data_IF_160457990424
#
_entry.id   IF_160457990424
#
_cell.length_a   1.000
_cell.length_b   1.000
_cell.length_c   1.000
_cell.angle_alpha   90.00
_cell.angle_beta   90.00
_cell.angle_gamma   90.00
#
_symmetry.space_group_name_H-M   'P 1'
#
loop_
_entity.id
_entity.type
_entity.pdbx_description
1 polymer ?
#
# COMPACT_ATOMS: atom_id res chain seq x y z
N UNK A 1 35.38 27.83 22.68
CA UNK A 1 34.45 26.91 23.20
C UNK A 1 33.12 26.42 23.07
N UNK A 2 33.13 26.27 21.47
CA UNK A 2 31.42 25.78 20.43
C UNK A 2 31.06 24.89 21.93
N UNK A 3 29.75 24.72 22.67
CA UNK A 3 29.04 23.59 23.20
C UNK A 3 28.71 22.36 21.89
N UNK A 4 29.10 21.44 22.71
CA UNK A 4 28.67 20.32 21.70
C UNK A 4 27.01 19.77 21.62
N UNK A 5 26.82 20.27 22.07
CA UNK A 5 25.02 19.83 22.29
C UNK A 5 23.93 20.10 21.80
N UNK A 6 24.00 21.08 20.71
CA UNK A 6 23.21 21.46 19.38
C UNK A 6 23.14 20.84 18.44
N UNK A 7 23.99 19.98 17.90
CA UNK A 7 24.03 18.94 16.60
C UNK A 7 22.82 17.73 16.73
N UNK A 8 22.48 17.56 17.83
CA UNK A 8 21.81 16.52 17.95
C UNK A 8 20.07 15.82 17.34
N UNK A 9 19.72 16.62 16.53
CA UNK A 9 18.11 16.80 15.65
C UNK A 9 18.02 17.20 14.66
N UNK A 10 19.20 16.91 13.89
CA UNK A 10 19.29 17.05 12.41
C UNK A 10 19.26 15.82 11.91
N UNK A 11 18.23 15.85 10.38
CA UNK A 11 18.51 14.58 9.31
C UNK A 11 19.73 14.30 9.29
N UNK A 12 20.29 13.03 8.83
CA UNK A 12 21.53 13.22 8.56
C UNK A 12 21.76 13.73 7.25
N UNK A 13 23.24 14.23 7.34
CA UNK A 13 23.29 15.37 5.66
C UNK A 13 23.11 16.25 5.85
N UNK A 14 21.76 16.74 6.52
CA UNK A 14 21.71 18.29 6.70
C UNK A 14 22.20 19.25 7.54
N UNK A 15 23.37 19.11 8.40
CA UNK A 15 24.09 19.49 9.28
C UNK A 15 24.95 20.82 9.11
N UNK A 16 24.57 20.76 7.80
CA UNK A 16 24.75 22.28 7.29
C UNK A 16 23.58 23.09 6.87
N UNK A 17 22.55 22.49 7.30
CA UNK A 17 21.23 23.94 6.50
C UNK A 17 21.03 24.30 7.85
N UNK A 18 20.43 25.94 8.04
CA UNK A 18 19.95 26.07 9.49
C UNK A 18 18.66 25.68 9.38
N UNK A 19 18.00 25.26 10.70
CA UNK A 19 17.14 24.62 11.43
C UNK A 19 15.50 25.15 10.49
N UNK A 20 15.21 26.31 10.66
CA UNK A 20 14.10 26.83 9.82
C UNK A 20 14.18 26.91 8.66
N UNK A 21 14.99 26.03 7.42
CA UNK A 21 14.39 26.11 6.16
C UNK A 21 14.35 24.12 6.05
N UNK A 22 14.81 23.11 7.12
CA UNK A 22 14.41 21.85 6.80
C UNK A 22 13.44 21.72 7.03
N UNK A 23 13.10 20.83 5.92
CA UNK A 23 11.74 20.43 5.56
C UNK A 23 11.90 18.98 5.60
N UNK A 24 11.28 18.14 7.60
CA UNK A 24 11.69 16.71 7.47
C UNK A 24 10.84 15.76 6.76
N UNK A 25 9.81 16.33 6.62
CA UNK A 25 8.66 15.18 5.46
C UNK A 25 8.38 16.23 4.58
N UNK A 26 7.91 15.16 3.27
CA UNK A 26 7.11 15.36 2.03
C UNK A 26 5.59 14.94 2.28
N UNK A 27 4.97 15.47 0.74
CA UNK A 27 3.85 14.69 0.48
C UNK A 27 3.29 14.49 -0.85
N UNK A 28 2.36 14.13 -1.48
CA UNK A 28 2.21 13.59 -2.94
C UNK A 28 1.36 14.69 -3.20
N UNK A 29 1.41 15.95 -2.77
CA UNK A 29 0.27 16.86 -3.20
C UNK A 29 0.98 17.46 -4.62
N UNK A 30 0.53 17.29 -6.17
CA UNK A 30 0.87 18.07 -7.30
C UNK A 30 0.88 20.01 -6.80
N UNK A 31 1.83 20.37 -7.30
CA UNK A 31 1.74 21.59 -7.33
C UNK A 31 1.73 22.23 -8.66
N UNK A 32 0.81 23.50 -9.30
CA UNK A 32 1.20 23.72 -10.30
C UNK A 32 2.60 24.26 -10.72
N UNK A 33 2.95 24.62 -12.04
CA UNK A 33 4.11 25.06 -12.56
C UNK A 33 4.60 26.06 -12.37
N UNK A 34 3.01 27.01 -12.39
CA UNK A 34 3.14 29.00 -13.00
C UNK A 34 1.69 28.94 -12.54
N UNK A 35 1.64 30.22 -11.78
CA UNK A 35 0.35 31.03 -11.46
C UNK A 35 0.91 30.82 -9.67
N UNK A 36 0.37 31.30 -9.02
CA UNK A 36 0.29 31.49 -7.28
C UNK A 36 -0.95 30.41 -7.27
N UNK A 37 -0.41 29.38 -6.42
CA UNK A 37 -1.40 28.78 -5.34
C UNK A 37 -2.65 29.56 -5.23
N UNK A 38 -3.42 29.54 -6.10
CA UNK A 38 -5.03 30.19 -5.05
C UNK A 38 -5.21 29.88 -4.09
N UNK A 39 -4.83 30.25 -2.89
CA UNK A 39 -5.38 30.04 -1.65
C UNK A 39 -6.77 30.29 -1.65
N UNK A 40 -8.14 29.43 -2.45
CA UNK A 40 -9.06 29.64 -1.92
C UNK A 40 -9.22 29.46 -0.58
N UNK A 41 -9.26 30.71 -0.28
CA UNK A 41 -9.93 31.26 1.09
C UNK A 41 -11.33 31.00 0.58
N UNK A 42 -12.11 29.67 0.71
CA UNK A 42 -13.53 29.67 0.32
C UNK A 42 -13.72 29.59 2.07
N UNK A 43 -14.38 30.90 2.47
CA UNK A 43 -14.69 31.36 3.28
C UNK A 43 -15.85 30.33 4.51
N UNK A 44 -15.15 28.79 4.04
CA UNK A 44 -15.78 27.86 5.25
C UNK A 44 -15.24 28.17 6.45
N UNK A 45 -16.01 28.01 7.28
CA UNK A 45 -15.35 27.62 9.29
C UNK A 45 -14.53 26.19 8.89
N UNK A 46 -13.17 26.82 8.67
CA UNK A 46 -12.39 25.61 8.97
C UNK A 46 -12.24 25.90 10.34
N UNK A 47 -12.74 24.90 11.36
CA UNK A 47 -12.60 24.87 12.41
C UNK A 47 -11.40 23.81 12.41
N UNK A 48 -10.22 23.56 12.47
CA UNK A 48 -9.22 22.67 12.95
C UNK A 48 -9.84 21.11 12.84
N UNK A 49 -10.27 21.04 11.48
CA UNK A 49 -10.85 19.10 11.33
C UNK A 49 -10.64 18.88 9.84
N UNK A 50 -9.52 19.44 8.99
CA UNK A 50 -9.33 19.28 7.42
C UNK A 50 -7.45 18.86 7.78
N UNK A 51 -6.89 19.17 8.77
CA UNK A 51 -5.75 18.13 9.05
C UNK A 51 -5.80 16.74 9.51
N UNK A 52 -7.28 16.67 9.51
CA UNK A 52 -7.74 14.82 10.07
C UNK A 52 -7.87 14.00 8.67
N UNK A 53 -6.63 13.25 8.28
CA UNK A 53 -7.18 12.30 7.41
C UNK A 53 -7.01 12.33 5.82
N UNK A 54 -6.47 12.69 4.89
CA UNK A 54 -6.59 12.03 3.64
C UNK A 54 -5.53 11.07 3.86
N UNK A 55 -5.88 10.05 2.84
CA UNK A 55 -5.64 8.37 2.75
C UNK A 55 -4.16 8.49 1.16
N UNK A 56 -3.95 7.42 1.22
CA UNK A 56 -3.25 7.21 -0.15
C UNK A 56 -4.13 5.83 -0.33
N UNK A 57 -4.52 5.64 -1.77
CA UNK A 57 -4.45 4.51 -2.65
C UNK A 57 -3.55 4.33 -3.91
N UNK A 58 -2.76 3.58 -3.43
CA UNK A 58 -1.80 2.76 -4.22
C UNK A 58 -1.87 1.58 -5.13
N UNK A 59 -1.84 1.40 -6.25
CA UNK A 59 -1.86 -0.16 -6.95
C UNK A 59 -1.06 -0.40 -8.01
N UNK A 60 -1.04 -1.08 -8.31
CA UNK A 60 0.00 -1.93 -9.41
C UNK A 60 -1.19 -2.23 -10.62
N UNK A 61 -0.94 -1.74 -11.54
CA UNK A 61 -1.73 -1.50 -13.15
C UNK A 61 -1.33 -2.01 -14.05
N UNK A 62 -1.42 -2.40 -15.10
CA UNK A 62 -1.54 -2.83 -16.52
C UNK A 62 -2.72 -2.69 -16.82
N UNK A 63 -2.94 -2.06 -18.36
CA UNK A 63 -3.94 -1.67 -19.49
C UNK A 63 -5.17 -2.46 -19.78
N UNK A 64 -4.36 -3.80 -19.31
CA UNK A 64 -5.12 -4.85 -19.74
C UNK A 64 -6.37 -5.26 -18.48
N UNK A 65 -6.02 -4.60 -17.89
CA UNK A 65 -7.35 -4.65 -16.38
C UNK A 65 -7.74 -2.90 -16.11
N UNK A 66 -7.65 -2.01 -17.37
CA UNK A 66 -7.99 -1.22 -17.04
C UNK A 66 -9.02 -0.30 -16.59
N UNK A 67 -10.21 -1.57 -17.14
CA UNK A 67 -11.59 -1.29 -16.49
C UNK A 67 -12.30 -1.47 -15.40
N UNK A 68 -11.53 -2.38 -14.91
CA UNK A 68 -11.47 -3.15 -12.89
C UNK A 68 -10.95 -1.64 -12.63
N UNK A 69 -9.30 -1.37 -12.93
CA UNK A 69 -8.73 -0.13 -12.08
C UNK A 69 -9.56 1.43 -12.43
N UNK A 70 -10.66 1.42 -13.59
CA UNK A 70 -11.28 2.74 -13.50
C UNK A 70 -12.40 2.92 -12.64
N UNK A 71 -12.93 1.60 -12.12
CA UNK A 71 -13.85 1.72 -10.67
C UNK A 71 -13.52 1.81 -9.67
N UNK A 72 -11.98 1.17 -9.58
CA UNK A 72 -11.71 1.60 -8.25
C UNK A 72 -11.29 2.83 -8.10
N UNK A 73 -10.49 3.35 -9.06
CA UNK A 73 -9.82 5.00 -8.94
C UNK A 73 -10.69 5.83 -8.93
N UNK A 74 -12.02 5.51 -9.71
CA UNK A 74 -13.34 6.52 -9.61
C UNK A 74 -14.09 6.66 -8.11
N UNK A 75 -13.91 5.62 -7.49
CA UNK A 75 -14.49 5.37 -6.27
C UNK A 75 -13.47 5.97 -4.98
N UNK A 76 -12.19 5.75 -4.96
CA UNK A 76 -11.37 6.35 -3.90
C UNK A 76 -11.27 7.73 -4.42
N UNK A 77 -11.19 8.10 -5.40
CA UNK A 77 -11.35 9.37 -5.68
C UNK A 77 -12.47 10.24 -5.47
N UNK A 78 -13.51 9.78 -5.30
CA UNK A 78 -14.91 10.03 -4.91
C UNK A 78 -15.31 10.45 -3.10
N UNK A 79 -13.78 9.64 -2.31
CA UNK A 79 -13.77 9.78 -1.48
C UNK A 79 -12.82 10.43 -0.60
N UNK A 80 -12.00 11.38 -1.68
CA UNK A 80 -10.87 12.37 -1.09
C UNK A 80 -9.33 11.44 -1.42
N UNK A 81 -9.59 10.46 -1.54
CA UNK A 81 -8.20 9.75 -1.62
C UNK A 81 -6.89 10.27 -2.76
N UNK A 82 -5.77 10.23 -1.91
CA UNK A 82 -4.84 10.45 -3.28
C UNK A 82 -4.64 9.07 -3.70
N UNK A 83 -4.82 9.11 -5.52
CA UNK A 83 -4.35 7.87 -5.76
C UNK A 83 -3.30 7.97 -6.62
N UNK A 84 -2.85 6.91 -6.65
CA UNK A 84 -0.86 6.37 -7.65
C UNK A 84 -1.35 5.18 -8.08
N UNK A 85 -0.83 5.40 -8.88
CA UNK A 85 -0.70 4.00 -10.17
C UNK A 85 0.95 4.02 -10.08
N UNK A 86 0.85 2.17 -10.16
CA UNK A 86 2.32 1.46 -10.38
C UNK A 86 1.81 0.52 -11.61
N UNK A 87 2.86 1.30 -12.81
CA UNK A 87 2.65 0.58 -14.42
C UNK A 87 3.75 -0.17 -14.29
N UNK A 88 3.41 -1.14 -14.09
CA UNK A 88 3.78 -2.51 -14.56
C UNK A 88 4.42 -2.79 -15.50
N UNK A 89 3.48 -2.14 -16.66
CA UNK A 89 3.56 -2.67 -17.84
C UNK A 89 4.29 -1.71 -18.91
N UNK A 90 4.43 -0.66 -17.99
CA UNK A 90 5.01 0.52 -18.78
C UNK A 90 4.56 1.70 -19.86
N UNK A 91 2.50 1.18 -19.65
CA UNK A 91 1.94 1.50 -20.32
C UNK A 91 1.43 2.88 -19.60
N UNK A 92 1.51 4.19 -19.95
CA UNK A 92 1.01 5.21 -19.32
C UNK A 92 0.05 6.18 -20.25
N UNK A 93 0.18 5.64 -21.35
CA UNK A 93 -0.85 7.20 -22.36
C UNK A 93 -2.02 6.83 -23.05
N UNK A 94 -2.10 5.19 -22.74
CA UNK A 94 -2.91 4.51 -23.06
C UNK A 94 -4.34 4.88 -21.84
N UNK A 95 -4.34 5.03 -20.29
CA UNK A 95 -5.08 5.61 -19.27
C UNK A 95 -5.42 7.28 -19.38
N UNK A 96 -5.08 7.64 -20.43
CA UNK A 96 -5.35 9.19 -20.87
C UNK A 96 -6.84 9.49 -21.34
N UNK A 97 -7.48 7.88 -21.63
CA UNK A 97 -8.82 7.90 -21.74
C UNK A 97 -9.55 8.00 -20.97
N UNK A 98 -9.03 7.96 -19.20
CA UNK A 98 -10.24 8.17 -18.12
C UNK A 98 -9.80 10.00 -18.15
N UNK A 99 -10.98 10.70 -17.76
CA UNK A 99 -10.65 12.06 -17.54
C UNK A 99 -10.26 12.17 -15.86
N UNK A 100 -9.89 11.50 -15.40
CA UNK A 100 -9.20 11.32 -13.64
C UNK A 100 -7.59 11.37 -14.01
N UNK A 101 -7.29 10.59 -15.25
CA UNK A 101 -5.86 10.28 -15.53
C UNK A 101 -4.75 11.68 -15.23
N UNK A 102 -5.38 13.13 -15.27
CA UNK A 102 -4.48 13.95 -15.03
C UNK A 102 -4.61 14.33 -13.34
N UNK A 103 -5.85 13.27 -12.97
CA UNK A 103 -5.97 13.68 -11.34
C UNK A 103 -5.11 12.85 -10.51
N UNK A 104 -4.67 11.86 -11.20
CA UNK A 104 -3.71 11.06 -10.44
C UNK A 104 -2.45 11.21 -10.63
N UNK A 105 -1.37 9.95 -9.87
CA UNK A 105 -0.01 10.21 -9.72
C UNK A 105 0.29 8.78 -10.58
N UNK A 106 1.25 9.49 -11.67
CA UNK A 106 1.53 7.71 -12.66
C UNK A 106 3.10 7.87 -12.27
N UNK A 107 3.65 6.08 -12.28
CA UNK A 107 4.54 5.33 -11.68
C UNK A 107 4.95 4.40 -12.70
N UNK A 108 6.36 4.73 -13.38
CA UNK A 108 5.92 3.51 -14.49
C UNK A 108 7.54 3.00 -14.12
N UNK A 109 7.18 1.52 -14.13
CA UNK A 109 8.78 0.86 -14.55
C UNK A 109 8.68 -0.59 -15.39
N UNK A 110 8.54 -0.67 -16.30
CA UNK A 110 8.07 -2.29 -16.92
C UNK A 110 8.80 -3.25 -15.64
N UNK A 111 7.84 -4.20 -15.65
CA UNK A 111 8.32 -5.18 -15.02
C UNK A 111 8.90 -5.33 -13.98
N UNK A 112 8.03 -5.07 -12.69
CA UNK A 112 8.43 -4.09 -11.54
C UNK A 112 7.13 -5.05 -10.74
N UNK A 113 7.31 -5.11 -9.65
CA UNK A 113 6.00 -5.78 -8.76
C UNK A 113 5.64 -4.60 -8.57
N UNK A 114 4.28 -4.88 -7.32
CA UNK A 114 3.63 -4.08 -6.60
C UNK A 114 4.99 -3.44 -5.02
N UNK A 115 5.39 -4.43 -5.06
CA UNK A 115 6.46 -4.15 -3.63
C UNK A 115 7.53 -3.56 -3.85
N UNK A 116 8.22 -3.78 -5.31
CA UNK A 116 9.11 -2.95 -5.74
C UNK A 116 8.60 -1.73 -5.84
N UNK A 117 7.48 -1.41 -6.31
CA UNK A 117 7.46 0.23 -6.31
C UNK A 117 7.26 0.92 -4.65
N UNK A 118 5.80 -0.27 -4.07
CA UNK A 118 6.27 0.84 -2.82
C UNK A 118 7.33 0.87 -1.77
N UNK A 119 8.60 -0.20 -2.03
CA UNK A 119 9.52 0.01 -1.27
C UNK A 119 10.16 1.20 -1.56
N UNK A 120 10.63 2.15 -2.65
CA UNK A 120 10.45 3.16 -3.66
C UNK A 120 10.35 4.03 -3.64
N UNK A 121 8.77 4.45 -3.66
CA UNK A 121 7.69 5.18 -4.18
C UNK A 121 7.48 5.84 -2.44
N UNK A 122 6.80 5.34 -1.76
CA UNK A 122 6.26 5.19 -0.62
C UNK A 122 6.80 5.14 0.52
N UNK A 123 8.31 5.98 0.25
CA UNK A 123 9.02 6.44 1.43
C UNK A 123 8.14 6.88 2.57
N UNK A 124 8.38 5.92 4.18
CA UNK A 124 7.35 6.95 5.04
C UNK A 124 7.60 8.19 5.30
N UNK A 125 8.67 8.90 5.21
CA UNK A 125 8.56 10.46 4.89
C UNK A 125 8.05 11.45 3.98
N UNK A 126 7.62 10.65 2.80
CA UNK A 126 7.30 11.13 1.79
C UNK A 126 5.71 10.69 2.48
N UNK A 127 5.23 9.69 2.78
CA UNK A 127 4.02 9.40 2.74
C UNK A 127 3.14 9.64 4.49
N UNK A 128 4.25 10.55 5.13
CA UNK A 128 3.98 10.73 6.78
C UNK A 128 2.46 11.33 7.08
N UNK A 129 1.87 12.14 5.96
CA UNK A 129 0.56 13.14 6.11
C UNK A 129 -0.69 12.22 5.93
N UNK A 130 -0.32 10.73 5.26
CA UNK A 130 -1.27 9.85 4.96
C UNK A 130 -1.87 9.34 6.18
N UNK A 131 -3.43 9.42 6.59
CA UNK A 131 -3.14 8.12 7.91
C UNK A 131 -3.47 6.88 7.71
N UNK A 132 -4.53 6.43 6.73
CA UNK A 132 -3.95 5.18 5.88
C UNK A 132 -2.94 5.30 4.57
N UNK A 133 -2.75 4.17 3.99
CA UNK A 133 -2.13 3.92 2.69
C UNK A 133 -2.34 2.08 2.40
N UNK A 134 -3.73 2.10 1.80
CA UNK A 134 -4.07 1.36 0.57
C UNK A 134 -2.99 0.64 -0.37
N UNK A 135 -2.54 -0.26 -0.15
CA UNK A 135 -1.45 -1.19 -1.69
C UNK A 135 -2.19 -2.35 -2.23
N UNK A 136 -2.77 -2.08 -2.58
CA UNK A 136 -3.96 -3.09 -3.75
C UNK A 136 -3.24 -3.95 -4.51
N UNK A 137 -3.95 -5.12 -5.30
CA UNK A 137 -3.61 -5.14 -7.03
C UNK A 137 -4.85 -4.77 -7.63
N UNK A 138 -4.77 -5.42 -8.72
CA UNK A 138 -5.45 -4.38 -9.72
C UNK A 138 -7.31 -5.61 -10.28
N UNK A 139 -6.57 -6.56 -9.97
CA UNK A 139 -8.00 -6.87 -10.07
C UNK A 139 -8.81 -7.65 -8.88
N UNK A 140 -9.01 -6.56 -8.24
CA UNK A 140 -10.33 -6.74 -7.08
C UNK A 140 -11.37 -6.27 -7.51
N UNK A 141 -12.90 -6.44 -7.68
CA UNK A 141 -13.88 -5.83 -7.55
C UNK A 141 -14.25 -5.55 -6.11
N UNK A 142 -14.66 -3.44 -6.28
CA UNK A 142 -15.18 -3.03 -5.23
C UNK A 142 -16.85 -2.61 -5.47
N UNK A 143 -17.32 -3.37 -6.11
CA UNK A 143 -18.84 -3.20 -6.31
C UNK A 143 -19.59 -3.17 -4.40
N UNK A 144 -18.95 -4.12 -3.85
CA UNK A 144 -19.38 -4.32 -2.37
C UNK A 144 -19.03 -3.17 -1.43
N UNK A 145 -17.74 -2.57 -1.48
CA UNK A 145 -16.53 -1.82 -1.20
C UNK A 145 -16.69 0.02 -0.45
N UNK A 146 -16.90 0.21 0.27
CA UNK A 146 -17.18 1.59 0.62
C UNK A 146 -15.35 2.04 1.14
N UNK A 147 -14.97 3.07 0.62
CA UNK A 147 -13.85 3.57 1.29
C UNK A 147 -14.41 4.41 2.61
N UNK A 148 -14.59 5.37 2.67
CA UNK A 148 -15.62 5.95 3.87
C UNK A 148 -15.71 5.18 4.90
N UNK A 149 -16.56 4.13 4.73
CA UNK A 149 -17.07 3.35 5.44
C UNK A 149 -15.81 2.11 6.07
N UNK A 150 -15.41 1.86 5.43
CA UNK A 150 -14.23 1.25 5.82
C UNK A 150 -13.00 1.70 6.38
N UNK A 151 -12.77 3.10 6.16
CA UNK A 151 -11.82 3.89 7.21
C UNK A 151 -12.48 3.88 8.35
N UNK A 152 -13.58 4.28 8.52
CA UNK A 152 -14.47 4.94 9.96
C UNK A 152 -14.58 3.17 10.70
N UNK A 153 -14.66 2.19 10.32
CA UNK A 153 -14.27 0.91 10.62
C UNK A 153 -13.03 0.93 11.24
N UNK A 154 -11.72 0.52 10.37
CA UNK A 154 -10.46 0.26 10.56
C UNK A 154 -10.21 1.67 11.91
N UNK A 155 -10.52 2.93 12.09
CA UNK A 155 -10.53 3.65 12.90
C UNK A 155 -11.28 3.59 14.34
N UNK A 156 -12.11 3.01 14.02
CA UNK A 156 -12.92 2.56 15.44
C UNK A 156 -12.69 1.33 16.42
N UNK A 157 -12.41 0.46 15.33
CA UNK A 157 -11.01 -1.15 15.99
C UNK A 157 -10.16 -1.07 16.09
N UNK A 158 -9.71 0.06 16.20
CA UNK A 158 -8.03 0.58 16.00
C UNK A 158 -6.80 -0.06 14.98
N UNK A 159 -7.27 -0.83 14.32
CA UNK A 159 -6.83 -1.60 13.35
C UNK A 159 -5.12 -0.97 13.02
N UNK A 160 -4.05 -0.95 12.77
CA UNK A 160 -2.63 -0.61 12.33
C UNK A 160 -2.48 -2.02 11.03
N UNK A 161 -3.00 -2.75 10.70
CA UNK A 161 -3.09 -3.59 10.05
C UNK A 161 -4.22 -4.34 8.82
N UNK A 162 -4.75 -3.69 8.21
CA UNK A 162 -6.17 -4.35 8.10
C UNK A 162 -6.65 -4.83 6.15
N UNK A 163 -7.11 -5.63 6.04
CA UNK A 163 -7.75 -5.62 4.75
C UNK A 163 -9.33 -6.02 4.84
N UNK A 164 -9.94 -5.06 3.20
CA UNK A 164 -11.16 -5.78 3.19
C UNK A 164 -11.08 -7.18 2.87
N UNK A 165 -12.48 -7.56 3.35
CA UNK A 165 -12.75 -9.34 3.04
C UNK A 165 -13.37 -10.03 1.86
N UNK A 166 -12.89 -11.17 1.61
CA UNK A 166 -13.15 -11.65 0.45
C UNK A 166 -14.73 -12.53 0.50
N UNK A 167 -15.08 -12.09 -0.94
CA UNK A 167 -16.57 -12.96 -1.21
C UNK A 167 -16.19 -14.48 -1.69
N UNK A 168 -16.80 -15.29 -0.71
CA UNK A 168 -16.66 -16.33 -0.52
C UNK A 168 -16.95 -17.16 -1.71
N UNK A 169 -18.50 -16.81 -2.66
CA UNK A 169 -19.25 -17.21 -3.69
C UNK A 169 -18.53 -16.98 -4.85
N UNK A 170 -17.71 -15.52 -4.79
CA UNK A 170 -17.24 -14.90 -6.69
C UNK A 170 -15.56 -14.91 -6.64
N UNK A 171 -15.06 -14.75 -5.43
CA UNK A 171 -13.27 -14.84 -5.09
C UNK A 171 -12.77 -16.27 -6.09
N UNK A 172 -11.92 -15.85 -6.53
CA UNK A 172 -10.79 -16.93 -6.53
C UNK A 172 -9.73 -16.99 -5.26
N UNK A 173 -10.31 -17.65 -4.31
CA UNK A 173 -9.60 -17.88 -3.11
C UNK A 173 -8.05 -18.32 -2.79
N UNK A 174 -7.01 -17.77 -2.81
CA UNK A 174 -5.31 -18.60 -2.38
C UNK A 174 -5.51 -18.86 -0.37
N UNK A 175 -6.08 -18.28 0.42
CA UNK A 175 -5.93 -18.75 1.72
C UNK A 175 -7.54 -18.36 2.37
N UNK A 176 -8.76 -19.52 3.19
CA UNK A 176 -9.32 -19.36 3.77
C UNK A 176 -9.69 -18.31 4.86
N UNK A 177 -8.19 -18.25 5.60
CA UNK A 177 -8.49 -17.61 6.67
C UNK A 177 -8.87 -15.29 5.73
N UNK A 178 -8.94 -15.41 4.66
CA UNK A 178 -9.26 -14.34 4.03
C UNK A 178 -10.44 -13.85 3.88
N UNK A 179 -11.34 -14.89 4.07
CA UNK A 179 -12.84 -15.10 3.64
C UNK A 179 -14.02 -13.93 4.88
N UNK A 180 -14.62 -13.54 4.11
CA UNK A 180 -15.66 -13.52 4.61
C UNK A 180 -16.67 -13.80 5.77
N UNK A 181 -16.53 -13.56 7.25
CA UNK A 181 -16.94 -14.22 7.84
C UNK A 181 -18.58 -13.32 8.77
N UNK A 182 -19.41 -13.74 8.24
CA UNK A 182 -20.89 -12.92 8.36
C UNK A 182 -21.38 -12.60 9.51
N UNK A 183 -20.83 -13.50 10.75
CA UNK A 183 -21.29 -13.77 12.27
C UNK A 183 -20.14 -12.65 12.64
N UNK A 184 -18.98 -12.02 12.21
CA UNK A 184 -17.74 -10.91 13.02
C UNK A 184 -18.09 -9.48 11.66
N UNK A 185 -17.58 -8.71 12.67
CA UNK A 185 -16.97 -7.35 12.03
C UNK A 185 -15.70 -7.67 11.19
N UNK A 186 -14.74 -8.05 11.95
CA UNK A 186 -13.43 -8.06 12.11
C UNK A 186 -12.99 -9.44 12.15
N UNK A 187 -12.06 -10.10 11.54
CA UNK A 187 -11.59 -11.26 12.09
C UNK A 187 -9.87 -11.35 11.83
N UNK A 188 -9.00 -11.96 12.71
CA UNK A 188 -7.72 -11.80 12.84
C UNK A 188 -6.24 -12.25 11.75
N UNK A 189 -6.31 -11.65 10.63
CA UNK A 189 -5.65 -11.77 9.45
C UNK A 189 -5.61 -10.80 8.42
N UNK A 190 -3.77 -10.76 7.64
CA UNK A 190 -3.93 -9.72 6.86
C UNK A 190 -2.99 -10.73 5.56
N UNK A 191 -3.40 -11.10 4.48
CA UNK A 191 -2.37 -11.25 3.10
C UNK A 191 -2.05 -9.72 2.18
N UNK A 192 -1.05 -10.04 1.76
CA UNK A 192 -0.36 -8.88 1.03
C UNK A 192 -1.07 -8.19 -0.22
N UNK A 193 -2.27 -9.26 -0.81
CA UNK A 193 -2.99 -8.65 -1.88
C UNK A 193 -3.26 -7.64 -2.07
N UNK A 194 -4.54 -6.92 -0.75
CA UNK A 194 -5.24 -5.97 -0.26
C UNK A 194 -5.09 -5.03 1.06
N UNK A 195 -4.06 -5.28 1.36
CA UNK A 195 -3.39 -4.65 2.45
C UNK A 195 -3.77 -3.16 2.75
N UNK A 196 -3.92 -2.72 3.89
CA UNK A 196 -4.31 -1.04 4.01
C UNK A 196 -3.17 -1.02 5.77
N UNK A 197 -2.44 -0.23 5.33
CA UNK A 197 -1.43 0.37 6.78
C UNK A 197 -1.81 1.12 7.24
N UNK A 198 -1.96 1.64 8.51
CA UNK A 198 -1.84 3.00 9.24
C UNK A 198 -0.77 3.62 8.65
N UNK A 199 -0.76 4.68 9.12
CA UNK A 199 0.88 5.58 9.16
C UNK A 199 2.19 4.72 9.84
N UNK A 200 1.80 4.35 11.17
CA UNK A 200 2.89 4.22 11.76
C UNK A 200 3.27 2.69 11.48
N UNK A 201 2.36 1.71 10.97
CA UNK A 201 2.35 0.01 10.12
C UNK A 201 3.40 0.43 9.24
N UNK A 202 3.22 1.38 8.40
CA UNK A 202 3.80 1.33 7.16
C UNK A 202 5.05 2.14 7.41
N UNK A 203 5.41 2.31 8.44
CA UNK A 203 7.20 3.12 8.73
C UNK A 203 7.47 1.73 9.03
N UNK A 204 7.09 0.84 9.99
CA UNK A 204 7.95 -0.42 10.18
C UNK A 204 7.72 -0.90 9.51
N UNK A 205 6.45 -1.49 8.47
CA UNK A 205 6.58 -2.54 7.48
C UNK A 205 7.27 -2.04 6.37
N UNK A 206 7.71 -0.83 5.88
CA UNK A 206 8.78 -0.34 4.77
C UNK A 206 10.46 -1.09 5.00
N UNK A 207 10.65 -0.41 6.50
CA UNK A 207 11.52 -1.07 7.15
C UNK A 207 11.97 -2.57 6.80
N UNK A 208 11.27 -3.67 7.13
CA UNK A 208 10.98 -4.80 6.82
C UNK A 208 11.02 -5.83 5.27
N UNK A 209 10.36 -4.59 4.34
CA UNK A 209 10.52 -5.12 2.66
C UNK A 209 12.12 -4.91 2.53
N UNK A 210 12.38 -5.83 1.74
CA UNK A 210 13.48 -5.73 1.67
C UNK A 210 14.32 -5.31 0.08
N UNK A 211 15.14 -4.82 0.20
CA UNK A 211 15.21 -4.13 -1.13
C UNK A 211 15.10 -5.24 -2.65
N UNK A 212 15.97 -6.36 -2.38
CA UNK A 212 16.33 -7.42 -3.26
C UNK A 212 15.05 -8.63 -3.41
N UNK A 213 14.04 -8.33 -2.38
CA UNK A 213 12.89 -9.20 -2.58
C UNK A 213 11.70 -8.76 -3.00
N UNK A 214 11.13 -8.96 -4.42
CA UNK A 214 10.37 -7.77 -4.93
C UNK A 214 9.05 -8.46 -4.88
N UNK A 215 8.71 -9.65 -4.57
CA UNK A 215 7.22 -9.99 -4.13
C UNK A 215 6.51 -10.01 -3.04
N UNK A 216 7.54 -9.80 -1.58
CA UNK A 216 7.37 -9.57 -0.69
C UNK A 216 6.42 -11.01 -0.20
N UNK A 217 6.55 -12.05 -0.32
CA UNK A 217 5.90 -13.52 -0.01
C UNK A 217 7.16 -14.02 1.37
N UNK A 218 6.17 -13.88 2.31
CA UNK A 218 6.36 -14.57 3.47
C UNK A 218 5.93 -13.15 4.57
N UNK A 219 6.27 -11.72 4.22
CA UNK A 219 5.83 -10.65 4.90
C UNK A 219 4.63 -10.75 5.66
N UNK A 220 3.18 -11.22 4.61
CA UNK A 220 2.67 -11.72 5.55
C UNK A 220 2.37 -11.87 6.72
N UNK A 221 3.01 -12.89 6.98
CA UNK A 221 3.11 -14.02 8.18
C UNK A 221 3.78 -13.17 9.08
N UNK A 222 4.82 -11.95 8.88
CA UNK A 222 5.19 -11.13 9.81
C UNK A 222 4.85 -9.59 9.84
N UNK A 223 3.90 -9.23 9.35
CA UNK A 223 3.14 -7.81 9.36
C UNK A 223 2.72 -7.60 10.70
N UNK A 224 2.01 -8.68 11.73
CA UNK A 224 2.07 -8.53 13.25
C UNK A 224 3.07 -8.15 13.72
N UNK A 225 4.22 -8.15 13.91
CA UNK A 225 5.16 -7.43 14.70
C UNK A 225 5.32 -6.00 14.14
N UNK A 226 4.38 -5.08 12.81
CA UNK A 226 4.25 -3.94 12.96
C UNK A 226 3.23 -3.32 13.39
N UNK A 227 1.93 -3.77 13.98
CA UNK A 227 1.06 -4.13 14.59
C UNK A 227 0.86 -2.71 15.47
N UNK A 228 1.95 -1.71 15.74
CA UNK A 228 1.99 -0.94 17.14
C UNK A 228 1.09 -1.30 18.62
N UNK A 229 1.58 -2.82 18.89
CA UNK A 229 0.99 -3.13 19.79
C UNK A 229 0.02 -4.37 20.09
N UNK A 230 -0.99 -4.99 20.95
CA UNK A 230 -1.11 -6.36 20.04
C UNK A 230 -2.00 -6.82 19.22
N UNK A 231 -0.97 -7.48 18.43
CA UNK A 231 -1.22 -8.32 16.96
C UNK A 231 -2.87 -8.54 16.90
N UNK A 232 -3.40 -9.32 17.82
CA UNK A 232 -4.77 -10.21 17.98
C UNK A 232 -6.00 -8.84 18.33
N UNK A 233 -5.40 -7.91 18.70
CA UNK A 233 -6.44 -6.54 18.16
C UNK A 233 -6.37 -5.42 16.99
N UNK A 234 -4.84 -5.41 16.50
CA UNK A 234 -4.36 -4.02 15.93
C UNK A 234 -4.59 -4.68 14.57
N UNK A 235 -4.48 -6.20 14.36
CA UNK A 235 -4.39 -6.71 13.04
C UNK A 235 -5.48 -7.34 12.65
N UNK A 236 -6.65 -6.95 11.51
CA UNK A 236 -7.34 -7.80 11.20
C UNK A 236 -8.37 -7.51 9.84
N UNK A 237 -9.07 -8.35 9.06
CA UNK A 237 -9.94 -8.44 8.42
C UNK A 237 -11.25 -8.04 8.39
N UNK A 238 -11.49 -6.90 7.55
CA UNK A 238 -12.92 -5.76 7.76
C UNK A 238 -13.96 -6.60 7.49
N UNK A 239 -14.73 -7.56 7.61
CA UNK A 239 -15.95 -8.82 7.28
C UNK A 239 -17.17 -7.42 6.82
N UNK A 240 -17.32 -6.26 7.28
CA UNK A 240 -18.60 -5.50 6.83
C UNK A 240 -18.32 -5.18 5.48
N UNK A 241 -17.05 -4.70 4.81
CA UNK A 241 -16.55 -4.50 3.65
C UNK A 241 -15.81 -5.23 3.26
N UNK A 242 -16.26 -5.82 1.71
CA UNK A 242 -15.47 -6.46 1.05
C UNK A 242 -15.66 -6.59 -0.70
N UNK A 243 -14.74 -7.34 -0.82
CA UNK A 243 -14.36 -7.30 -2.27
C UNK A 243 -14.16 -8.56 -3.33
N UNK A 244 -14.39 -8.61 -4.21
CA UNK A 244 -14.31 -10.00 -5.05
C UNK A 244 -12.98 -9.89 -5.67
N UNK A 245 -12.56 -11.11 -5.80
CA UNK A 245 -10.95 -11.68 -5.95
C UNK A 245 -11.11 -12.34 -6.91
N UNK A 246 -11.09 -11.32 -8.65
CA UNK A 246 -11.39 -11.93 -9.66
C UNK A 246 -10.06 -12.92 -10.62
N UNK A 247 -8.74 -12.71 -9.35
CA UNK A 247 -7.89 -13.85 -10.16
C UNK A 247 -7.52 -14.01 -11.59
N UNK A 248 -7.19 -12.49 -12.43
CA UNK A 248 -7.20 -12.17 -13.28
C UNK A 248 -5.37 -12.27 -13.44
N UNK A 249 -5.40 -12.68 -14.73
CA UNK A 249 -3.64 -12.79 -15.30
C UNK A 249 -2.75 -11.44 -15.11
N UNK A 250 -2.30 -11.13 -13.92
CA UNK A 250 -1.42 -9.94 -13.56
C UNK A 250 0.23 -10.14 -14.20
N UNK A 251 1.25 -9.25 -14.07
CA UNK A 251 2.32 -9.28 -14.84
C UNK A 251 2.79 -9.83 -16.05
N UNK A 252 2.20 -9.07 -16.68
CA UNK A 252 2.39 -10.03 -18.61
C UNK A 252 1.88 -11.61 -18.74
N UNK A 253 0.69 -12.29 -17.38
CA UNK A 253 0.04 -13.16 -17.93
C UNK A 253 -0.89 -13.05 -19.05
N UNK A 254 -0.86 -13.86 -20.00
CA UNK A 254 -1.31 -14.31 -21.03
C UNK A 254 -2.99 -14.89 -20.72
N UNK A 255 -4.15 -14.03 -21.32
CA UNK A 255 -5.47 -14.48 -20.91
C UNK A 255 -5.21 -15.85 -21.86
N UNK A 256 -6.41 -16.67 -21.89
CA UNK A 256 -6.87 -18.33 -21.96
C UNK A 256 -7.36 -18.21 -23.50
N UNK A 257 -7.82 -16.67 -23.67
CA UNK A 257 -8.05 -16.53 -25.32
C UNK A 257 -7.00 -15.85 -26.25
N UNK A 258 -6.08 -15.73 -25.40
CA UNK A 258 -4.61 -14.92 -26.49
C UNK A 258 -3.93 -16.12 -26.61
N UNK A 259 -3.40 -17.46 -26.03
CA UNK A 259 -2.74 -18.49 -26.28
C UNK A 259 -2.64 -18.94 -27.38
N UNK A 260 -2.97 -17.60 -29.00
CA UNK A 260 -2.43 -17.78 -30.29
C UNK A 260 -1.53 -16.99 -30.09
N UNK A 261 -0.31 -16.17 -29.66
CA UNK A 261 0.54 -15.33 -29.54
C UNK A 261 1.59 -15.90 -29.45
N UNK A 262 2.54 -15.98 -29.68
CA UNK A 262 4.02 -16.99 -29.16
C UNK A 262 5.20 -16.43 -28.25
N UNK A 263 4.09 -15.53 -27.44
CA UNK A 263 4.54 -15.17 -25.92
C UNK A 263 4.84 -16.19 -24.84
N UNK A 264 5.56 -16.05 -24.41
CA UNK A 264 5.58 -17.09 -23.07
C UNK A 264 4.80 -16.36 -22.31
N UNK A 265 4.34 -17.36 -21.57
CA UNK A 265 3.65 -17.03 -19.58
C UNK A 265 4.63 -17.51 -18.88
N UNK A 266 5.16 -16.38 -18.45
CA UNK A 266 5.61 -16.40 -16.98
C UNK A 266 5.19 -16.33 -15.74
N UNK A 267 4.00 -17.08 -15.62
CA UNK A 267 3.85 -16.77 -14.28
C UNK A 267 4.52 -17.80 -13.34
N UNK A 268 4.49 -19.27 -14.17
CA UNK A 268 5.66 -20.29 -13.33
C UNK A 268 6.63 -19.83 -12.98
N UNK A 269 6.96 -18.97 -13.75
CA UNK A 269 8.42 -18.16 -13.17
C UNK A 269 8.70 -17.08 -12.06
N UNK A 270 7.52 -16.32 -12.51
CA UNK A 270 7.16 -15.79 -11.10
C UNK A 270 6.66 -16.66 -9.73
N UNK A 271 6.01 -17.52 -9.90
CA UNK A 271 5.59 -17.92 -8.80
C UNK A 271 6.60 -18.78 -8.24
N UNK A 272 7.70 -19.33 -8.66
CA UNK A 272 8.84 -19.88 -8.67
C UNK A 272 10.00 -19.26 -7.91
N UNK A 273 10.15 -18.01 -8.15
CA UNK A 273 10.97 -16.55 -7.90
C UNK A 273 10.68 -16.62 -6.43
N UNK A 274 8.81 -16.66 -6.73
CA UNK A 274 8.34 -15.53 -5.13
C UNK A 274 8.71 -16.66 -3.79
N UNK A 275 8.75 -18.28 -4.21
CA UNK A 275 8.95 -19.24 -3.18
C UNK A 275 10.22 -19.04 -2.61
N UNK A 276 11.08 -18.68 -4.08
CA UNK A 276 12.93 -18.83 -3.46
C UNK A 276 12.82 -17.81 -2.76
N UNK A 277 12.28 -16.42 -3.02
CA UNK A 277 12.06 -15.19 -2.34
C UNK A 277 11.59 -15.46 -0.64
N UNK A 278 10.41 -15.89 -0.48
CA UNK A 278 10.10 -16.60 0.55
C UNK A 278 11.33 -17.09 1.63
N UNK A 279 11.63 -18.30 0.93
CA UNK A 279 12.84 -19.17 1.84
C UNK A 279 13.99 -18.11 1.89
N UNK A 280 14.43 -17.18 1.37
CA UNK A 280 15.43 -16.10 1.62
C UNK A 280 14.97 -15.33 2.47
N UNK A 281 13.93 -14.56 2.78
CA UNK A 281 12.96 -14.19 3.99
C UNK A 281 13.16 -14.66 5.22
N UNK A 282 12.58 -15.61 5.13
CA UNK A 282 12.34 -16.87 6.65
C UNK A 282 14.21 -17.23 6.82
N UNK A 283 14.40 -17.58 6.06
CA UNK A 283 16.52 -17.08 6.26
C UNK A 283 17.05 -15.99 6.55
N UNK A 284 16.72 -15.05 6.66
CA UNK A 284 16.98 -13.80 6.64
C UNK A 284 16.18 -13.19 8.13
N UNK A 285 15.31 -13.38 8.20
CA UNK A 285 14.10 -13.30 9.82
C UNK A 285 15.27 -14.19 10.85
N UNK A 286 15.58 -15.43 10.39
CA UNK A 286 15.49 -16.51 12.02
C UNK A 286 16.90 -16.01 11.81
N UNK A 287 17.93 -15.69 11.06
CA UNK A 287 19.36 -14.81 11.15
C UNK A 287 19.39 -13.83 12.25
N UNK A 288 18.53 -12.83 11.39
CA UNK A 288 18.85 -11.73 12.38
C UNK A 288 17.96 -11.80 13.79
N UNK A 289 17.07 -12.78 14.11
CA UNK A 289 16.85 -13.18 15.47
C UNK A 289 17.72 -13.61 16.19
N UNK A 290 18.84 -14.64 15.40
CA UNK A 290 19.76 -15.02 16.28
C UNK A 290 20.96 -14.58 16.53
N UNK A 291 21.27 -13.17 15.75
CA UNK A 291 22.45 -12.72 16.06
C UNK A 291 21.73 -11.41 16.94
N UNK A 292 20.92 -11.01 16.97
CA UNK A 292 20.21 -9.85 17.88
C UNK A 292 19.88 -10.33 19.28
N UNK A 293 20.93 -10.41 20.19
CA UNK A 293 21.26 -10.24 21.33
C UNK A 293 20.20 -9.57 22.87
N UNK A 294 19.55 -8.33 21.95
CA UNK A 294 19.52 -7.25 22.56
C UNK A 294 17.21 -7.30 22.26
N UNK A 295 17.01 -8.18 21.23
CA UNK A 295 15.92 -8.38 20.92
C UNK A 295 15.27 -9.54 21.63
N UNK A 296 13.98 -9.33 22.47
CA UNK A 296 12.92 -10.37 22.33
C UNK A 296 11.94 -10.65 21.94
N UNK A 297 11.55 -11.81 21.24
CA UNK A 297 10.33 -11.95 20.69
C UNK A 297 9.00 -11.18 21.69
N UNK A 298 8.18 -10.39 21.26
CA UNK A 298 6.89 -9.85 21.83
C UNK A 298 5.72 -10.42 21.79
N UNK A 299 5.96 -11.93 20.90
CA UNK A 299 4.96 -13.06 20.51
C UNK A 299 5.27 -14.47 21.02
N UNK A 300 6.24 -14.58 21.78
CA UNK A 300 6.50 -15.70 22.64
C UNK A 300 5.61 -16.15 23.80
#
# INVERSE_FOLDING_TARGET
>A
MVSPTRNQCRPRGSEALPKGIISSSSNLEMRPLWGHAVVQKKNVNIDKKENASRNLFALAVGIRQKDVVNKMVTKFLGSGFVVMLFHYDGVVDEWKEFEWSDQVIHISAANQSKWWFAKRFLHPDIVSEYAYIFLWDEDLGVENFHPDKYVSIIKSEGLEISQPALDPHKSILHHQVTVRLTTSQVHRWVEIMAPVFSREAWRCVWYMVQNDLVHAWGLDKQLGYCAQGDRTQNVGVVDAEYIVHYGLPTLGGINKSEALSQAKDHRIDVRRLSFQELEIFVKRWKKAVDEDSCWVDPFQ
#
